data_IF_855194295986
#
_entry.id   IF_855194295986
#
_cell.length_a   1.000
_cell.length_b   1.000
_cell.length_c   1.000
_cell.angle_alpha   90.00
_cell.angle_beta   90.00
_cell.angle_gamma   90.00
#
_symmetry.space_group_name_H-M   'P 1'
#
loop_
_entity.id
_entity.type
_entity.pdbx_description
1 polymer ?
#
# COMPACT_ATOMS: atom_id res chain seq x y z
N UNK A 1 -20.22 -8.64 -22.44
CA UNK A 1 -19.02 -8.19 -22.21
C UNK A 1 -17.59 -8.62 -22.33
N UNK A 2 -16.69 -8.54 -23.57
CA UNK A 2 -15.75 -9.46 -23.88
C UNK A 2 -14.54 -8.90 -22.41
N UNK A 3 -14.23 -10.25 -21.85
CA UNK A 3 -13.03 -10.11 -20.48
C UNK A 3 -11.68 -9.68 -21.49
N UNK A 4 -11.66 -8.54 -21.20
CA UNK A 4 -10.41 -7.97 -20.95
C UNK A 4 -9.05 -7.93 -20.15
N UNK A 5 -8.10 -8.67 -20.27
CA UNK A 5 -6.26 -8.57 -19.38
C UNK A 5 -6.47 -7.45 -19.40
N UNK A 6 -6.20 -6.63 -20.39
CA UNK A 6 -5.43 -5.68 -20.10
C UNK A 6 -5.98 -4.46 -19.43
N UNK A 7 -7.20 -4.75 -19.11
CA UNK A 7 -8.00 -3.49 -17.80
C UNK A 7 -7.39 -3.71 -16.78
N UNK A 8 -7.18 -4.75 -16.30
CA UNK A 8 -6.38 -5.45 -14.80
C UNK A 8 -5.34 -4.63 -14.94
N UNK A 9 -4.41 -3.87 -15.76
CA UNK A 9 -3.35 -2.99 -15.22
C UNK A 9 -3.69 -1.75 -14.63
N UNK A 10 -3.13 -1.07 -13.85
CA UNK A 10 -2.81 0.15 -13.32
C UNK A 10 -2.72 1.05 -14.33
N UNK A 11 -1.61 1.05 -14.99
CA UNK A 11 -1.10 1.77 -15.96
C UNK A 11 -1.00 0.94 -17.85
N UNK A 12 -1.11 1.87 -18.18
CA UNK A 12 -0.68 2.16 -19.81
C UNK A 12 0.35 1.63 -20.42
N UNK A 13 0.61 0.63 -21.39
CA UNK A 13 1.61 -0.28 -21.41
C UNK A 13 3.30 0.45 -21.67
N UNK A 14 3.18 1.48 -21.94
CA UNK A 14 4.59 2.63 -21.97
C UNK A 14 4.68 3.33 -20.62
N UNK A 15 3.74 3.36 -19.79
CA UNK A 15 4.18 3.76 -18.51
C UNK A 15 4.03 2.91 -17.79
N UNK A 16 4.20 1.74 -18.00
CA UNK A 16 4.44 -0.10 -16.72
C UNK A 16 5.89 0.08 -16.21
N UNK A 17 6.27 0.01 -14.92
CA UNK A 17 7.88 -0.08 -14.51
C UNK A 17 7.75 -1.73 -13.89
N UNK A 18 8.97 -2.50 -13.64
CA UNK A 18 8.85 -3.80 -13.12
C UNK A 18 8.00 -3.35 -11.41
N UNK A 19 7.20 -4.35 -11.18
CA UNK A 19 6.49 -4.22 -9.98
C UNK A 19 7.11 -5.47 -9.53
N UNK A 20 7.66 -5.33 -7.48
CA UNK A 20 8.13 -6.39 -7.19
C UNK A 20 6.76 -7.63 -6.53
N UNK A 21 5.44 -6.69 -6.27
CA UNK A 21 4.79 -7.13 -5.81
C UNK A 21 3.32 -8.24 -6.89
N UNK A 22 3.86 -8.04 -8.24
CA UNK A 22 2.96 -8.91 -9.36
C UNK A 22 3.40 -10.22 -9.25
N UNK A 23 4.74 -10.48 -8.33
CA UNK A 23 4.67 -12.39 -7.91
C UNK A 23 3.80 -12.68 -7.21
N UNK A 24 3.37 -12.20 -6.33
CA UNK A 24 2.55 -12.61 -5.04
C UNK A 24 0.92 -12.76 -6.09
N UNK A 25 0.24 -12.38 -7.05
CA UNK A 25 -0.79 -12.29 -7.82
C UNK A 25 -1.01 -13.09 -9.11
N UNK A 26 0.06 -14.07 -9.01
CA UNK A 26 -0.20 -14.88 -10.30
C UNK A 26 -1.31 -15.75 -10.56
N UNK A 27 -2.37 -15.82 -9.93
CA UNK A 27 -3.37 -16.70 -9.62
C UNK A 27 -4.50 -15.95 -10.19
N UNK A 28 -4.41 -14.32 -10.27
CA UNK A 28 -5.17 -13.41 -9.41
C UNK A 28 -6.28 -13.29 -10.70
N UNK A 29 -5.78 -13.34 -12.05
CA UNK A 29 -5.89 -13.50 -13.63
C UNK A 29 -7.31 -14.30 -13.50
N UNK A 30 -6.85 -15.10 -13.11
CA UNK A 30 -7.87 -16.71 -12.84
C UNK A 30 -9.17 -16.52 -12.53
N UNK A 31 -9.19 -15.93 -11.17
CA UNK A 31 -10.28 -15.87 -10.38
C UNK A 31 -11.12 -14.54 -10.89
N UNK A 32 -10.08 -14.02 -11.05
CA UNK A 32 -10.99 -12.30 -11.73
C UNK A 32 -11.82 -12.23 -13.00
N UNK A 33 -11.37 -13.54 -14.07
CA UNK A 33 -11.85 -14.00 -14.89
C UNK A 33 -13.32 -15.20 -14.37
N UNK A 34 -12.95 -15.58 -13.69
CA UNK A 34 -14.42 -16.41 -13.02
C UNK A 34 -15.00 -16.00 -12.35
N UNK A 35 -14.62 -14.66 -11.28
CA UNK A 35 -16.12 -13.55 -10.79
C UNK A 35 -16.49 -12.74 -12.14
N UNK A 36 -16.09 -12.45 -12.93
CA UNK A 36 -16.19 -11.70 -14.19
C UNK A 36 -17.41 -11.52 -14.65
N UNK A 37 -17.77 -12.82 -15.09
CA UNK A 37 -19.99 -12.96 -15.67
C UNK A 37 -20.94 -12.89 -14.18
N UNK A 38 -19.77 -13.01 -12.84
CA UNK A 38 -20.68 -13.45 -11.67
C UNK A 38 -21.42 -11.98 -11.36
N UNK A 39 -22.96 -11.80 -10.63
CA UNK A 39 -22.81 -10.54 -9.71
C UNK A 39 -22.05 -9.93 -8.46
N UNK A 40 -21.14 -11.11 -8.13
CA UNK A 40 -20.12 -10.88 -7.09
C UNK A 40 -20.14 -9.38 -6.99
N UNK A 41 -19.73 -8.59 -6.10
CA UNK A 41 -19.02 -7.18 -6.62
C UNK A 41 -18.24 -7.16 -5.68
N UNK A 42 -17.11 -5.91 -6.16
CA UNK A 42 -15.73 -5.75 -6.10
C UNK A 42 -16.09 -5.69 -4.11
N UNK A 43 -16.77 -4.57 -3.90
CA UNK A 43 -17.10 -4.21 -2.13
C UNK A 43 -17.38 -5.55 -1.20
N UNK A 44 -18.19 -6.85 -2.02
CA UNK A 44 -18.59 -7.86 -1.00
C UNK A 44 -17.01 -8.41 -1.05
N UNK A 45 -16.18 -8.70 -1.64
CA UNK A 45 -14.55 -9.41 -1.72
C UNK A 45 -13.70 -8.71 -1.03
N UNK A 46 -14.29 -7.60 -0.87
CA UNK A 46 -12.93 -6.36 0.06
C UNK A 46 -13.67 -6.60 1.59
N UNK A 47 -15.21 -6.57 1.65
CA UNK A 47 -15.35 -7.27 3.32
C UNK A 47 -15.08 -8.47 3.53
N UNK A 48 -15.20 -9.66 2.09
CA UNK A 48 -14.50 -10.99 2.47
C UNK A 48 -13.05 -10.82 3.41
N UNK A 49 -12.53 -10.54 2.29
CA UNK A 49 -10.81 -9.53 2.61
C UNK A 49 -10.45 -9.23 4.04
N UNK A 50 -11.72 -8.24 4.05
CA UNK A 50 -11.50 -8.07 5.79
C UNK A 50 -11.80 -9.22 6.78
N UNK A 51 -12.62 -9.83 6.42
CA UNK A 51 -12.73 -11.28 7.06
C UNK A 51 -11.60 -11.98 7.72
N UNK A 52 -10.69 -12.06 6.73
CA UNK A 52 -10.08 -13.03 5.66
C UNK A 52 -8.96 -11.82 7.26
N UNK A 53 -8.65 -11.16 7.16
CA UNK A 53 -7.55 -10.43 7.87
C UNK A 53 -8.24 -10.02 9.35
N UNK A 54 -9.21 -10.28 9.87
CA UNK A 54 -9.28 -10.13 10.84
C UNK A 54 -9.90 -11.39 11.60
N UNK A 55 -9.74 -12.25 11.31
CA UNK A 55 -9.56 -13.96 11.11
C UNK A 55 -8.09 -14.05 11.87
N UNK A 56 -7.34 -13.56 10.78
CA UNK A 56 -5.40 -13.74 11.00
C UNK A 56 -5.66 -12.85 12.33
N UNK A 57 -5.68 -11.87 12.29
CA UNK A 57 -5.43 -11.46 13.52
C UNK A 57 -5.87 -12.37 15.17
N UNK A 58 -7.19 -12.88 14.97
CA UNK A 58 -7.67 -13.49 15.75
C UNK A 58 -6.94 -14.91 15.91
N UNK A 59 -6.30 -15.11 15.71
CA UNK A 59 -5.84 -16.80 15.34
C UNK A 59 -4.10 -16.26 15.78
N UNK A 60 -3.21 -15.62 15.18
CA UNK A 60 -2.11 -14.92 16.53
C UNK A 60 -2.31 -14.84 17.81
N UNK A 61 -3.09 -13.71 17.95
CA UNK A 61 -3.77 -13.82 19.57
C UNK A 61 -4.04 -15.03 20.48
N UNK A 62 -4.46 -15.80 19.54
CA UNK A 62 -5.01 -17.06 20.50
C UNK A 62 -3.92 -17.43 21.24
N UNK A 63 -2.60 -17.41 20.17
CA UNK A 63 -0.95 -18.21 21.05
C UNK A 63 -1.58 -20.12 21.02
N UNK A 64 -2.66 -20.15 20.25
CA UNK A 64 -2.61 -21.52 20.19
C UNK A 64 -1.79 -22.29 19.05
N UNK A 65 -1.49 -23.60 19.42
CA UNK A 65 -0.02 -24.60 18.49
C UNK A 65 -1.14 -24.32 17.13
N UNK A 66 -0.15 -24.04 16.46
CA UNK A 66 -0.17 -23.68 14.29
C UNK A 66 -0.88 -21.88 14.51
N UNK A 67 -0.63 -21.70 15.53
CA UNK A 67 -1.47 -19.86 15.22
C UNK A 67 -0.09 -19.33 13.71
N UNK A 68 0.48 -19.73 14.08
CA UNK A 68 1.85 -18.55 13.38
C UNK A 68 1.21 -19.42 11.39
N UNK A 69 0.89 -20.82 11.20
CA UNK A 69 0.79 -21.22 10.08
C UNK A 69 -0.70 -21.03 10.11
N UNK A 70 -1.68 -20.85 10.35
CA UNK A 70 -3.08 -20.36 10.39
C UNK A 70 -2.99 -18.92 9.85
N UNK A 71 -2.57 -18.13 10.90
CA UNK A 71 -2.57 -16.86 10.68
C UNK A 71 -2.21 -16.12 9.68
N UNK A 72 -1.11 -17.21 9.35
CA UNK A 72 0.19 -16.85 7.40
C UNK A 72 -1.07 -16.97 6.64
N UNK A 73 -1.52 -18.57 6.58
CA UNK A 73 -2.73 -18.32 5.57
C UNK A 73 -3.60 -17.29 5.20
N UNK A 74 -4.37 -17.28 6.48
CA UNK A 74 -5.91 -16.40 6.28
C UNK A 74 -4.99 -14.65 5.93
N UNK A 75 -4.17 -14.42 6.57
CA UNK A 75 -3.48 -13.41 6.15
C UNK A 75 -2.82 -13.09 4.54
N UNK A 76 -2.52 -14.12 3.73
CA UNK A 76 -2.07 -14.80 2.77
C UNK A 76 -3.54 -14.45 1.83
N UNK A 77 -4.38 -14.88 2.35
CA UNK A 77 -5.87 -15.11 1.88
C UNK A 77 -6.63 -13.41 1.82
N UNK A 78 -6.22 -12.73 2.68
CA UNK A 78 -6.62 -11.45 2.68
C UNK A 78 -6.23 -10.89 1.75
N UNK A 79 -4.79 -10.97 1.46
CA UNK A 79 -3.73 -9.95 0.52
C UNK A 79 -4.14 -10.62 -0.83
N UNK A 80 -4.63 -11.54 -1.05
CA UNK A 80 -4.73 -11.96 -2.83
C UNK A 80 -6.18 -11.71 -2.80
N UNK A 81 -7.50 -11.92 -1.87
CA UNK A 81 -8.52 -11.14 -1.89
C UNK A 81 -8.58 -9.89 -2.29
N UNK A 82 -7.99 -8.89 -1.84
CA UNK A 82 -7.93 -7.71 -1.81
C UNK A 82 -7.10 -6.98 -2.98
N UNK A 83 -6.42 -7.71 -3.46
CA UNK A 83 -6.27 -7.81 -5.23
C UNK A 83 -7.15 -7.85 -6.73
N UNK A 84 -7.80 -9.25 -5.43
CA UNK A 84 -9.00 -9.76 -6.84
C UNK A 84 -10.46 -8.55 -6.74
N UNK A 85 -10.48 -7.72 -5.81
CA UNK A 85 -11.70 -6.79 -5.99
C UNK A 85 -11.09 -5.43 -6.71
N UNK A 86 -9.89 -4.69 -6.76
CA UNK A 86 -9.11 -3.77 -7.24
C UNK A 86 -9.43 -4.58 -8.95
N UNK A 87 -8.72 -5.37 -9.16
CA UNK A 87 -9.10 -6.08 -10.24
C UNK A 87 -9.88 -5.79 -11.14
N UNK A 88 -11.07 -6.73 -10.10
CA UNK A 88 -12.54 -6.98 -10.57
C UNK A 88 -13.23 -5.70 -10.70
N UNK A 89 -12.89 -4.69 -10.26
CA UNK A 89 -13.56 -3.72 -10.21
C UNK A 89 -13.01 -2.63 -11.51
N UNK A 90 -11.47 -2.72 -11.71
CA UNK A 90 -10.78 -2.31 -13.21
C UNK A 90 -11.27 -2.75 -14.24
N UNK A 91 -11.25 -4.14 -14.31
CA UNK A 91 -12.05 -4.88 -15.77
C UNK A 91 -13.59 -4.48 -16.29
N UNK A 92 -14.10 -4.42 -14.91
CA UNK A 92 -16.06 -4.12 -15.10
C UNK A 92 -16.31 -2.59 -15.15
N UNK A 93 -14.89 -1.69 -15.08
CA UNK A 93 -14.86 -0.20 -15.34
C UNK A 93 -16.11 0.34 -13.86
N UNK A 94 -16.03 -0.22 -12.89
CA UNK A 94 -17.03 -0.04 -11.73
C UNK A 94 -15.80 0.28 -10.62
N UNK A 95 -14.55 1.26 -10.96
CA UNK A 95 -13.60 1.80 -9.80
C UNK A 95 -14.65 3.24 -9.34
N UNK A 96 -14.41 3.29 -8.41
CA UNK A 96 -15.11 4.16 -7.11
C UNK A 96 -14.38 4.91 -6.03
N UNK A 97 -14.36 6.17 -5.76
CA UNK A 97 -13.55 7.22 -4.41
C UNK A 97 -13.91 5.68 -3.41
N UNK A 98 -15.49 5.73 -3.38
CA UNK A 98 -15.82 5.14 -2.16
C UNK A 98 -14.99 3.96 -1.85
N UNK A 99 -15.11 2.85 -3.39
CA UNK A 99 -14.64 1.73 -2.81
C UNK A 99 -12.59 1.55 -2.65
N UNK A 100 -11.81 2.73 -2.70
CA UNK A 100 -10.86 3.10 -3.14
C UNK A 100 -10.60 3.31 -1.48
N UNK A 101 -11.88 4.23 -1.06
CA UNK A 101 -11.57 4.52 0.48
C UNK A 101 -11.82 3.51 1.37
N UNK A 102 -13.14 2.59 1.00
CA UNK A 102 -13.07 1.36 2.04
C UNK A 102 -12.17 0.38 1.66
N UNK A 103 -11.37 -0.09 0.73
CA UNK A 103 -10.15 -0.67 0.71
C UNK A 103 -9.42 -0.32 1.54
N UNK A 104 -8.40 0.76 0.87
CA UNK A 104 -7.33 1.51 2.12
C UNK A 104 -7.83 1.43 3.75
N UNK A 105 -8.71 2.02 3.90
CA UNK A 105 -9.40 1.76 5.46
C UNK A 105 -9.23 0.37 6.06
N UNK A 106 -9.75 -0.85 5.25
CA UNK A 106 -9.43 -2.03 5.73
C UNK A 106 -8.21 -2.83 5.62
N UNK A 107 -7.31 -1.71 5.02
CA UNK A 107 -6.03 -2.39 4.69
C UNK A 107 -5.50 -1.80 6.26
N UNK A 108 -5.48 -1.05 6.79
CA UNK A 108 -5.30 0.20 7.41
C UNK A 108 -5.43 -0.77 8.93
N UNK A 109 -6.98 -0.96 9.37
CA UNK A 109 -7.03 -1.90 10.58
C UNK A 109 -6.77 -3.18 9.93
N UNK A 110 -6.72 -3.61 9.21
CA UNK A 110 -6.10 -4.92 9.73
C UNK A 110 -4.56 -5.14 9.65
N UNK A 111 -3.68 -4.28 8.86
CA UNK A 111 -2.45 -4.48 9.76
C UNK A 111 -2.46 -3.72 10.86
N UNK A 112 -2.92 -2.66 11.47
CA UNK A 112 -2.73 -2.41 12.97
C UNK A 112 -2.99 -3.44 13.82
N UNK A 113 -4.72 -4.32 13.51
CA UNK A 113 -4.61 -5.65 14.27
C UNK A 113 -3.71 -6.73 14.24
N UNK A 114 -3.07 -6.97 13.04
CA UNK A 114 -2.20 -7.92 12.55
C UNK A 114 -0.95 -7.92 13.63
N UNK A 115 -0.29 -6.57 13.26
CA UNK A 115 0.93 -6.26 14.28
C UNK A 115 0.58 -6.26 15.76
N UNK A 116 -0.40 -5.59 16.00
CA UNK A 116 -0.66 -5.29 17.29
C UNK A 116 -0.42 -7.33 17.54
N UNK A 117 -1.26 -8.45 17.03
CA UNK A 117 -1.92 -9.67 17.03
C UNK A 117 -0.63 -10.09 17.21
N UNK A 118 0.71 -9.91 15.89
CA UNK A 118 2.05 -10.67 16.16
C UNK A 118 2.76 -10.30 17.44
N UNK A 119 2.74 -8.97 17.91
CA UNK A 119 3.70 -8.36 19.19
C UNK A 119 3.31 -9.30 20.53
N UNK A 120 1.47 -9.58 20.38
CA UNK A 120 1.15 -10.24 21.91
C UNK A 120 1.42 -11.79 21.77
N UNK A 121 1.31 -12.11 20.38
CA UNK A 121 2.09 -13.57 20.25
C UNK A 121 3.39 -13.56 20.90
N UNK A 122 4.36 -12.93 20.20
CA UNK A 122 5.92 -12.59 20.60
C UNK A 122 5.87 -12.90 22.21
N UNK A 123 5.54 -11.46 22.79
CA UNK A 123 5.83 -11.23 24.23
C UNK A 123 4.92 -12.41 25.26
N UNK A 124 3.91 -12.86 24.83
CA UNK A 124 3.49 -14.38 25.52
C UNK A 124 3.94 -15.40 25.33
N UNK A 125 4.65 -15.47 23.94
CA UNK A 125 5.60 -16.89 23.83
C UNK A 125 6.96 -17.01 24.37
N UNK A 126 7.85 -15.63 24.19
CA UNK A 126 9.01 -15.70 24.65
C UNK A 126 8.84 -15.06 26.45
N UNK A 127 7.92 -14.45 26.54
CA UNK A 127 8.02 -13.49 28.16
C UNK A 127 8.94 -12.27 27.82
N UNK A 128 9.08 -11.47 26.87
CA UNK A 128 10.42 -11.05 26.60
C UNK A 128 9.26 -9.49 26.80
N UNK A 129 9.19 -8.38 27.32
CA UNK A 129 8.29 -7.50 27.24
C UNK A 129 8.59 -6.21 25.91
N UNK A 130 10.15 -6.24 25.58
CA UNK A 130 10.74 -5.51 24.55
C UNK A 130 10.26 -5.84 23.50
N UNK A 131 9.82 -6.65 22.74
CA UNK A 131 9.01 -7.15 21.68
C UNK A 131 7.76 -5.99 21.82
N UNK A 132 6.88 -5.24 22.81
CA UNK A 132 6.00 -4.46 22.48
C UNK A 132 6.67 -3.46 21.68
N UNK A 133 7.80 -2.74 21.87
CA UNK A 133 8.99 -2.03 21.65
C UNK A 133 8.69 -2.13 20.13
N UNK A 134 9.35 -3.34 19.24
CA UNK A 134 9.98 -3.85 18.21
C UNK A 134 8.70 -3.49 17.51
N UNK A 135 7.18 -4.45 18.14
CA UNK A 135 6.40 -4.52 16.92
C UNK A 135 5.73 -3.15 16.67
N UNK A 136 5.68 -1.99 17.92
CA UNK A 136 5.23 -0.68 17.39
C UNK A 136 6.21 0.00 16.04
N UNK A 137 7.83 0.00 16.44
CA UNK A 137 8.54 -0.18 15.33
C UNK A 137 8.56 -0.63 14.23
N UNK A 138 8.07 -1.75 14.10
CA UNK A 138 7.13 -2.63 13.20
C UNK A 138 6.22 -1.81 12.79
N UNK A 139 5.27 -1.66 13.00
CA UNK A 139 4.03 -1.01 12.87
C UNK A 139 4.31 0.19 12.12
N UNK A 140 4.80 1.10 12.59
CA UNK A 140 5.19 2.48 12.10
C UNK A 140 6.20 2.27 10.80
N UNK A 141 7.17 1.67 10.81
CA UNK A 141 7.92 1.27 9.51
C UNK A 141 7.19 0.99 8.39
N UNK A 142 6.18 0.13 8.51
CA UNK A 142 5.33 -1.05 7.71
C UNK A 142 5.07 0.56 7.12
N UNK A 143 3.98 1.46 7.91
CA UNK A 143 3.10 2.26 7.21
C UNK A 143 4.11 3.48 6.45
N UNK A 144 4.95 3.66 6.83
CA UNK A 144 6.05 5.01 6.48
C UNK A 144 6.34 4.49 5.19
N UNK A 145 6.78 3.07 4.64
CA UNK A 145 7.61 2.00 4.03
C UNK A 145 6.52 2.15 2.85
N UNK A 146 5.10 1.79 3.18
CA UNK A 146 3.88 1.60 2.32
C UNK A 146 3.83 3.13 1.77
N UNK A 147 3.71 3.94 2.53
CA UNK A 147 3.35 5.72 2.32
C UNK A 147 4.17 6.08 1.68
N UNK A 148 5.73 5.87 1.33
CA UNK A 148 6.97 6.37 0.50
C UNK A 148 6.81 5.92 -0.77
N UNK A 149 6.26 4.42 -0.74
CA UNK A 149 6.03 3.72 -2.67
C UNK A 149 4.64 4.49 -3.11
N UNK A 150 4.00 4.56 -2.13
CA UNK A 150 2.18 5.37 -2.56
C UNK A 150 2.78 6.57 -3.29
N UNK A 151 3.06 7.37 -2.61
CA UNK A 151 3.91 8.88 -2.46
C UNK A 151 4.43 9.08 -3.89
N UNK A 152 5.32 8.09 -4.24
CA UNK A 152 5.54 8.29 -5.68
C UNK A 152 5.47 7.84 -6.74
N UNK A 153 4.30 6.43 -6.56
CA UNK A 153 3.35 6.06 -7.27
C UNK A 153 2.26 7.04 -7.85
N UNK A 154 1.83 7.83 -7.39
CA UNK A 154 0.46 8.59 -6.95
C UNK A 154 0.88 10.02 -7.72
N UNK A 155 2.03 10.67 -7.89
CA UNK A 155 2.90 11.46 -8.34
C UNK A 155 2.85 11.23 -9.95
N UNK A 156 3.56 9.84 -9.89
CA UNK A 156 4.21 9.16 -11.28
C UNK A 156 2.53 8.95 -11.72
N UNK A 157 1.43 8.45 -11.43
CA UNK A 157 0.50 8.17 -12.43
C UNK A 157 -0.48 9.54 -12.60
N UNK A 158 -0.44 10.29 -11.40
CA UNK A 158 -1.25 11.86 -11.75
C UNK A 158 -0.71 12.07 -13.09
N UNK A 159 0.81 12.59 -13.37
CA UNK A 159 1.49 12.81 -14.82
C UNK A 159 1.51 11.98 -15.77
N UNK A 160 1.54 10.83 -15.90
CA UNK A 160 1.48 10.06 -17.07
C UNK A 160 -0.36 9.91 -17.62
N UNK A 161 -1.06 10.59 -16.84
CA UNK A 161 -3.09 11.19 -17.10
C UNK A 161 -3.38 9.47 -17.22
N UNK A 162 -2.99 8.90 -16.34
CA UNK A 162 -4.00 7.11 -16.01
C UNK A 162 -4.52 7.29 -14.99
N UNK A 163 -4.33 7.74 -14.02
CA UNK A 163 -5.30 8.11 -12.67
C UNK A 163 -5.89 8.93 -12.41
N UNK A 164 -7.15 9.74 -12.84
CA UNK A 164 -7.59 10.82 -13.23
C UNK A 164 -8.25 11.10 -11.08
N UNK A 165 -8.46 10.07 -10.33
CA UNK A 165 -9.34 9.88 -9.37
C UNK A 165 -8.56 9.99 -8.46
N UNK A 166 -7.16 9.69 -8.18
CA UNK A 166 -6.46 9.80 -7.11
C UNK A 166 -5.56 11.28 -7.09
N UNK A 167 -5.88 11.76 -6.28
CA UNK A 167 -5.41 13.12 -5.55
C UNK A 167 -4.02 12.76 -4.46
N UNK A 168 -2.74 13.41 -4.74
CA UNK A 168 -1.78 13.56 -4.35
C UNK A 168 -1.98 14.35 -2.59
N UNK A 169 -3.28 15.04 -2.31
CA UNK A 169 -3.34 14.98 -0.65
C UNK A 169 -5.05 14.90 -0.69
N UNK A 170 -5.73 13.95 -0.43
CA UNK A 170 -7.02 13.25 -0.31
C UNK A 170 -7.48 14.25 1.04
N UNK A 171 -6.68 15.45 1.41
CA UNK A 171 -7.68 15.97 2.61
C UNK A 171 -8.64 16.91 1.79
N UNK A 172 -9.77 16.80 3.17
CA UNK A 172 -11.07 16.92 2.56
C UNK A 172 -11.03 18.72 2.61
N UNK A 173 -11.34 18.85 0.94
CA UNK A 173 -12.06 20.46 0.99
C UNK A 173 -13.10 21.14 0.91
N UNK A 174 -13.37 22.51 0.70
CA UNK A 174 -14.58 22.75 0.62
C UNK A 174 -15.47 22.45 -0.81
N UNK A 175 -14.72 22.16 -1.56
CA UNK A 175 -15.59 21.61 -2.55
C UNK A 175 -15.74 20.32 -2.82
N UNK A 176 -15.46 19.50 -1.62
CA UNK A 176 -15.47 18.17 -1.94
C UNK A 176 -17.03 18.19 -0.44
N UNK A 177 -17.28 19.25 0.59
CA UNK A 177 -18.45 19.70 1.10
C UNK A 177 -19.45 20.30 0.57
N UNK A 178 -19.16 21.16 -0.81
CA UNK A 178 -20.21 21.62 -1.69
C UNK A 178 -20.46 20.48 -2.52
N UNK A 179 -20.06 19.63 -2.99
CA UNK A 179 -20.44 18.61 -3.97
C UNK A 179 -21.16 17.79 -3.30
N UNK A 180 -21.10 17.28 -1.71
CA UNK A 180 -21.88 16.92 -1.05
C UNK A 180 -23.39 17.38 -0.93
N UNK A 181 -23.19 18.52 -0.65
CA UNK A 181 -24.00 19.70 -0.51
C UNK A 181 -25.31 19.82 -1.26
N UNK A 182 -24.48 19.68 -2.71
CA UNK A 182 -25.34 19.76 -4.11
C UNK A 182 -25.61 18.04 -4.80
N UNK A 183 -25.70 17.51 -3.75
CA UNK A 183 -25.64 15.34 -4.26
C UNK A 183 -25.23 15.38 -5.63
N UNK A 184 -23.89 15.68 -5.87
CA UNK A 184 -23.36 15.19 -6.67
C UNK A 184 -22.70 14.36 -6.36
N UNK A 185 -21.81 14.05 -4.80
CA UNK A 185 -21.11 13.25 -4.38
C UNK A 185 -22.38 12.40 -2.81
N UNK A 186 -22.15 11.21 -2.57
CA UNK A 186 -22.13 10.58 -1.21
C UNK A 186 -21.88 11.28 0.11
N UNK A 187 -22.73 11.51 1.17
CA UNK A 187 -21.98 11.76 2.70
C UNK A 187 -21.44 10.48 2.84
N UNK A 188 -21.31 9.39 2.51
CA UNK A 188 -20.57 8.56 2.59
C UNK A 188 -19.04 8.58 2.59
N UNK A 189 -19.27 8.87 1.30
CA UNK A 189 -17.65 9.47 0.34
C UNK A 189 -16.59 10.38 1.08
N UNK A 190 -17.20 11.55 1.62
CA UNK A 190 -17.07 12.24 2.63
C UNK A 190 -16.60 11.89 4.11
N UNK A 191 -17.52 11.05 4.48
CA UNK A 191 -17.35 10.47 5.41
C UNK A 191 -15.76 9.46 5.73
N UNK A 192 -15.88 8.82 4.95
CA UNK A 192 -14.51 7.81 4.74
C UNK A 192 -13.93 8.41 3.87
N UNK A 193 -13.51 9.85 3.58
CA UNK A 193 -12.40 10.11 2.83
C UNK A 193 -11.54 11.20 4.41
N UNK A 194 -12.82 11.49 5.22
CA UNK A 194 -12.65 12.38 6.53
C UNK A 194 -11.34 10.78 7.42
N UNK A 195 -11.70 9.89 7.48
CA UNK A 195 -11.33 8.67 8.07
C UNK A 195 -10.14 8.57 7.52
N UNK A 196 -9.90 8.51 6.21
CA UNK A 196 -8.66 8.14 5.16
C UNK A 196 -7.54 9.46 5.26
N UNK A 197 -7.89 10.75 5.56
CA UNK A 197 -7.29 11.85 5.75
C UNK A 197 -6.83 12.04 7.58
N UNK A 198 -7.50 11.44 7.73
CA UNK A 198 -6.98 11.06 9.48
C UNK A 198 -6.15 10.07 9.64
N UNK A 199 -6.60 8.97 9.03
CA UNK A 199 -5.43 7.73 9.27
C UNK A 199 -4.16 7.79 8.69
N UNK A 200 -4.36 8.41 7.53
CA UNK A 200 -3.22 8.35 6.38
C UNK A 200 -2.07 10.03 6.29
N UNK A 201 -2.94 10.99 6.59
CA UNK A 201 -2.46 12.35 6.89
C UNK A 201 -1.28 12.50 7.21
N UNK A 202 -1.00 12.08 8.46
CA UNK A 202 -0.07 12.26 9.13
C UNK A 202 1.40 11.20 8.20
N UNK A 203 1.19 10.67 7.28
CA UNK A 203 2.20 9.98 7.30
C UNK A 203 2.35 10.14 5.71
N UNK A 204 1.37 11.10 4.68
CA UNK A 204 1.50 12.09 3.74
C UNK A 204 2.61 12.84 4.22
N UNK A 205 2.37 13.71 4.62
CA UNK A 205 3.06 14.95 5.21
C UNK A 205 4.45 14.78 5.69
N UNK A 206 4.33 12.93 6.29
CA UNK A 206 5.97 12.90 6.72
C UNK A 206 6.82 12.68 5.27
N UNK A 207 6.30 12.02 4.74
CA UNK A 207 6.76 11.61 3.01
C UNK A 207 7.18 12.87 2.57
N UNK A 208 5.97 14.04 2.35
CA UNK A 208 6.44 14.59 1.27
C UNK A 208 7.01 15.74 2.06
N UNK A 209 7.48 16.11 3.11
CA UNK A 209 8.17 16.81 4.30
C UNK A 209 9.68 16.31 3.29
N UNK A 210 9.62 14.67 3.26
CA UNK A 210 11.24 13.69 3.47
C UNK A 210 11.47 13.96 1.71
N UNK A 211 11.05 14.11 0.75
CA UNK A 211 11.00 14.53 -0.34
C UNK A 211 10.98 15.71 -0.64
N UNK A 212 10.44 16.74 -0.34
CA UNK A 212 10.87 18.38 -0.11
C UNK A 212 12.45 17.92 0.14
N UNK A 213 13.15 17.83 1.54
CA UNK A 213 14.17 17.84 1.70
C UNK A 213 15.02 17.32 0.75
N UNK A 214 14.71 16.08 0.13
CA UNK A 214 15.43 15.41 -1.03
C UNK A 214 15.50 16.07 -1.92
N UNK A 215 14.78 16.50 -2.89
CA UNK A 215 14.51 18.08 -3.75
C UNK A 215 15.56 18.70 -3.18
N UNK A 216 15.23 19.79 -2.42
CA UNK A 216 16.66 21.08 -2.08
C UNK A 216 18.36 20.31 -1.89
N UNK A 217 17.84 19.01 -1.60
CA UNK A 217 19.30 18.46 -1.69
C UNK A 217 19.84 18.27 -3.24
N UNK A 218 18.83 17.70 -3.86
CA UNK A 218 19.39 17.20 -4.96
C UNK A 218 19.46 18.84 -5.94
N UNK A 219 18.82 19.82 -5.22
CA UNK A 219 18.57 20.98 -6.06
C UNK A 219 17.43 21.44 -7.47
N UNK A 220 16.80 20.65 -7.21
CA UNK A 220 15.67 20.45 -8.31
C UNK A 220 14.35 21.62 -7.95
N UNK A 221 14.49 22.12 -9.48
CA UNK A 221 13.83 23.66 -9.12
C UNK A 221 12.16 23.21 -9.26
N UNK A 222 11.47 23.83 -8.55
CA UNK A 222 10.39 23.94 -8.76
C UNK A 222 9.35 23.93 -9.80
N UNK A 223 10.77 24.00 -11.03
CA UNK A 223 9.33 24.07 -12.42
C UNK A 223 8.59 22.46 -12.95
N UNK A 224 7.91 22.70 -13.65
CA UNK A 224 6.85 21.62 -13.85
C UNK A 224 8.01 20.39 -14.45
N UNK A 225 9.03 20.76 -15.38
CA UNK A 225 9.49 20.26 -16.37
C UNK A 225 10.44 19.24 -15.22
N UNK A 226 10.87 19.73 -14.35
CA UNK A 226 12.32 19.59 -13.30
C UNK A 226 11.49 18.45 -12.22
N UNK A 227 10.31 18.63 -12.12
CA UNK A 227 9.01 18.07 -11.22
C UNK A 227 8.49 16.31 -12.21
N UNK A 228 8.77 16.96 -13.41
CA UNK A 228 8.25 15.45 -13.71
C UNK A 228 9.05 14.77 -14.06
N UNK A 229 10.32 15.72 -14.24
CA UNK A 229 11.80 14.34 -14.41
C UNK A 229 12.04 13.73 -13.11
N UNK A 230 11.49 14.16 -11.90
CA UNK A 230 11.81 13.76 -10.42
C UNK A 230 10.96 12.58 -10.49
N UNK A 231 9.71 13.17 -10.62
CA UNK A 231 8.88 11.41 -10.12
C UNK A 231 8.53 10.45 -11.15
N UNK A 232 8.63 10.69 -12.73
CA UNK A 232 8.40 9.84 -13.89
C UNK A 232 9.67 9.04 -13.52
N UNK A 233 10.60 8.66 -12.66
CA UNK A 233 11.29 7.82 -13.24
C UNK A 233 10.41 5.99 -12.61
N UNK A 234 10.53 5.62 -13.87
CA UNK A 234 10.44 3.97 -13.38
C UNK A 234 11.09 3.25 -13.13
N UNK A 235 12.41 3.37 -12.94
CA UNK A 235 13.51 2.32 -12.35
C UNK A 235 13.48 2.33 -11.13
N UNK A 236 13.50 3.75 -10.33
CA UNK A 236 12.98 4.36 -9.09
C UNK A 236 11.99 3.34 -8.77
N UNK A 237 10.71 3.87 -8.87
CA UNK A 237 9.18 3.06 -8.89
C UNK A 237 9.38 1.62 -8.83
N UNK A 238 10.38 1.01 -10.19
CA UNK A 238 10.59 -0.83 -9.78
C UNK A 238 11.31 -0.91 -8.65
N UNK A 239 12.84 0.32 -7.83
CA UNK A 239 13.39 -0.54 -7.01
C UNK A 239 12.62 -0.31 -5.42
N UNK A 240 11.90 0.83 -5.47
CA UNK A 240 11.37 1.19 -4.25
C UNK A 240 9.79 0.54 -4.16
N UNK A 241 8.75 -0.20 -5.37
CA UNK A 241 8.08 -1.25 -4.97
C UNK A 241 8.27 -2.51 -4.04
N UNK A 242 9.46 -2.91 -3.75
CA UNK A 242 9.41 -4.23 -2.71
C UNK A 242 8.78 -3.24 -1.11
N UNK A 243 8.87 -1.41 -0.64
CA UNK A 243 8.44 -1.17 0.08
C UNK A 243 7.25 -1.02 0.50
N UNK A 244 6.68 -1.56 -0.38
CA UNK A 244 4.62 -1.70 -0.71
C UNK A 244 4.22 -2.25 0.84
N UNK A 245 2.67 -2.22 1.23
CA UNK A 245 2.11 -2.61 1.78
C UNK A 245 2.36 -4.83 1.84
N UNK A 246 1.94 -4.46 0.53
CA UNK A 246 1.53 -6.00 0.17
C UNK A 246 2.87 -6.43 0.28
N UNK A 247 4.05 -6.24 0.19
CA UNK A 247 5.32 -6.86 0.21
C UNK A 247 5.74 -7.14 1.73
N UNK A 248 5.60 -5.98 2.57
CA UNK A 248 5.91 -6.35 4.09
C UNK A 248 4.64 -6.93 4.48
N UNK A 249 3.43 -7.10 4.35
CA UNK A 249 2.80 -9.05 4.85
C UNK A 249 3.12 -10.01 3.81
N UNK A 250 3.15 -9.80 2.63
CA UNK A 250 3.95 -11.09 2.36
C UNK A 250 5.37 -11.67 3.17
N UNK A 251 5.78 -10.77 3.51
CA UNK A 251 7.11 -10.83 4.07
C UNK A 251 6.52 -11.52 5.68
N UNK A 252 5.92 -11.20 6.18
CA UNK A 252 4.80 -11.58 7.61
C UNK A 252 4.34 -12.48 7.19
N UNK A 253 3.74 -13.21 5.76
CA UNK A 253 3.19 -14.57 5.82
C UNK A 253 4.44 -15.96 5.97
N UNK A 254 5.50 -15.21 5.18
CA UNK A 254 6.73 -16.22 4.81
C UNK A 254 7.61 -16.59 6.00
N UNK A 255 7.77 -15.34 6.65
CA UNK A 255 8.08 -15.09 8.33
C UNK A 255 7.63 -16.23 9.66
N UNK A 256 6.46 -15.60 9.47
CA UNK A 256 5.23 -16.60 10.27
C UNK A 256 5.11 -18.47 10.16
N UNK A 257 5.27 -18.48 8.77
CA UNK A 257 5.42 -19.76 8.25
C UNK A 257 6.60 -20.63 8.50
N UNK A 258 7.75 -19.71 8.58
CA UNK A 258 9.17 -20.17 9.32
C UNK A 258 9.46 -20.09 10.52
N UNK A 259 8.26 -19.28 11.49
CA UNK A 259 8.26 -19.77 12.87
C UNK A 259 8.74 -18.40 13.57
N UNK A 260 9.48 -17.04 12.58
CA UNK A 260 10.30 -16.14 12.32
C UNK A 260 9.77 -15.02 12.78
N UNK A 261 9.01 -14.58 13.36
CA UNK A 261 8.18 -13.68 13.39
C UNK A 261 9.40 -12.31 13.79
N UNK A 262 10.34 -12.67 14.79
CA UNK A 262 11.67 -11.85 15.46
C UNK A 262 12.04 -10.98 14.24
N UNK A 263 12.29 -12.23 13.59
CA UNK A 263 13.47 -11.90 12.34
C UNK A 263 12.60 -11.05 11.83
N UNK A 264 11.60 -11.45 11.08
CA UNK A 264 10.76 -10.39 10.25
C UNK A 264 11.17 -8.63 10.76
N UNK A 265 10.27 -8.52 11.80
CA UNK A 265 10.29 -7.39 12.10
C UNK A 265 11.84 -6.66 12.62
N UNK A 266 12.73 -7.49 12.44
CA UNK A 266 14.08 -6.42 12.64
C UNK A 266 14.38 -6.65 11.85
N UNK A 267 14.27 -7.22 10.23
CA UNK A 267 14.78 -6.89 8.90
C UNK A 267 13.42 -5.96 8.92
N UNK A 268 12.80 -5.48 9.22
CA UNK A 268 11.33 -4.52 8.95
C UNK A 268 11.70 -3.35 9.67
N UNK A 269 12.43 -3.11 10.57
CA UNK A 269 12.00 -1.85 11.34
C UNK A 269 14.20 -1.48 10.78
N UNK A 270 14.82 -2.69 10.58
CA UNK A 270 16.76 -2.31 10.04
C UNK A 270 16.32 -2.28 8.61
N UNK A 271 16.85 -3.44 8.24
CA UNK A 271 17.08 -3.89 6.61
C UNK A 271 16.04 -3.07 5.74
N UNK A 272 14.61 -2.89 5.69
CA UNK A 272 14.11 -2.19 4.77
C UNK A 272 14.23 -0.62 4.90
N UNK A 273 14.18 -0.09 5.87
CA UNK A 273 14.25 1.23 6.42
C UNK A 273 15.64 1.88 5.87
N UNK A 274 17.15 1.02 5.67
CA UNK A 274 18.19 1.76 5.19
C UNK A 274 18.15 1.31 3.75
N UNK A 275 17.72 0.45 3.19
CA UNK A 275 17.10 0.27 1.72
C UNK A 275 16.53 0.95 1.22
N UNK A 276 15.92 1.84 1.97
CA UNK A 276 14.61 3.04 1.54
C UNK A 276 15.61 4.19 1.28
N UNK A 277 15.93 4.64 2.39
CA UNK A 277 17.04 5.57 2.42
C UNK A 277 18.01 5.55 1.53
N UNK A 278 18.24 4.30 1.36
CA UNK A 278 19.78 4.18 0.37
C UNK A 278 19.09 4.78 -0.60
N UNK A 279 18.25 3.96 -1.20
CA UNK A 279 17.54 4.34 -2.47
C UNK A 279 17.24 5.69 -2.58
N UNK A 280 16.82 6.49 -1.63
CA UNK A 280 16.55 8.16 -1.78
C UNK A 280 18.32 8.66 -2.49
N UNK A 281 18.97 8.33 -1.28
CA UNK A 281 20.26 8.90 -1.17
C UNK A 281 20.81 8.84 -2.74
N UNK A 282 20.57 7.32 -3.35
CA UNK A 282 21.22 7.31 -5.10
C UNK A 282 20.30 7.81 -5.70
N UNK A 283 19.11 8.39 -5.45
CA UNK A 283 17.87 9.22 -6.51
C UNK A 283 18.94 10.31 -6.57
N UNK A 284 19.02 11.11 -5.34
CA UNK A 284 19.87 12.34 -4.77
C UNK A 284 21.23 12.51 -5.91
N UNK A 285 22.25 11.34 -5.68
CA UNK A 285 23.24 11.31 -6.59
C UNK A 285 23.36 11.31 -7.86
N UNK A 286 22.89 10.19 -8.43
CA UNK A 286 22.38 9.83 -9.60
C UNK A 286 21.61 11.92 -10.53
N UNK A 287 21.40 12.30 -9.70
CA UNK A 287 20.78 13.51 -10.42
C UNK A 287 21.77 14.75 -10.36
N UNK A 288 22.58 15.07 -9.41
CA UNK A 288 23.56 15.92 -9.11
C UNK A 288 24.78 15.39 -10.28
N UNK A 289 24.91 14.03 -10.61
CA UNK A 289 26.20 13.53 -11.62
C UNK A 289 25.62 14.27 -12.74
N UNK A 290 24.37 13.97 -13.41
CA UNK A 290 23.80 14.41 -14.67
C UNK A 290 23.85 16.16 -14.97
N UNK A 291 24.70 16.62 -13.71
CA UNK A 291 24.64 18.54 -14.16
C UNK A 291 25.65 19.30 -14.45
N UNK A 292 26.97 17.93 -13.75
CA UNK A 292 28.17 18.10 -14.01
C UNK A 292 28.97 18.26 -15.43
N UNK A 293 28.32 17.17 -16.20
CA UNK A 293 28.47 16.66 -17.60
C UNK A 293 27.89 18.01 -18.93
N UNK A 294 26.92 18.55 -18.18
CA UNK A 294 26.42 19.75 -18.93
C UNK A 294 26.87 21.28 -18.34
#
# INVERSE_FOLDING_TARGET
MKFDFEKMNKLPAKARFIDANEIWYFMNRWVVRLLYPTSVTPNQITFISLFFGLTSAGIYVSGKPNALIWGAIFLYGKIFLDNVDGNLARVRGTTSRFGRFLDSLTDFLVTVLVYIAITVYLVRTTGIPEYSILGLFGLLACFLQSTFFVFYLVNYTSRVGSYEKNRVDESVTEEDKRNVAEGKTDVWDLRLQTIFAWAYGWQDKAIENLDLMCRRFARVPATEEALWNWYSDQKFLGWISPLCLCTNNMMLVIFSLMGQLELFLILLVSFMNIYGLGLLAWKILCRTDNRTET
#
